data_IF_805291933220
#
_entry.id   IF_805291933220
#
_cell.length_a   1.000
_cell.length_b   1.000
_cell.length_c   1.000
_cell.angle_alpha   90.00
_cell.angle_beta   90.00
_cell.angle_gamma   90.00
#
_symmetry.space_group_name_H-M   'P 1'
#
loop_
_entity.id
_entity.type
_entity.pdbx_description
1 polymer ?
#
# COMPACT_ATOMS: atom_id res chain seq x y z
N UNK A 1 39.15 -11.54 35.90
CA UNK A 1 38.65 -12.53 36.09
C UNK A 1 37.79 -13.17 35.12
N UNK A 2 38.17 -13.71 34.22
CA UNK A 2 38.59 -15.33 34.21
C UNK A 2 36.96 -15.26 33.19
N UNK A 3 37.12 -16.22 31.65
CA UNK A 3 36.52 -17.09 30.73
C UNK A 3 35.33 -17.43 31.45
N UNK A 4 34.15 -18.15 30.04
CA UNK A 4 34.07 -19.68 29.74
C UNK A 4 32.96 -18.92 28.61
N UNK A 5 32.81 -18.91 27.12
CA UNK A 5 32.86 -20.05 26.25
C UNK A 5 31.26 -20.79 26.87
N UNK A 6 30.86 -20.95 25.14
CA UNK A 6 29.96 -22.39 24.62
C UNK A 6 28.67 -22.42 25.34
N UNK A 7 27.55 -22.78 23.83
CA UNK A 7 26.63 -23.75 24.01
C UNK A 7 26.47 -23.77 22.76
N UNK A 8 26.40 -24.91 22.05
CA UNK A 8 25.91 -24.37 20.66
C UNK A 8 25.17 -25.14 20.08
N UNK A 9 24.22 -24.84 19.03
CA UNK A 9 23.48 -25.03 18.10
C UNK A 9 22.93 -26.91 17.96
N UNK A 10 21.93 -27.19 18.09
CA UNK A 10 22.17 -28.49 17.23
C UNK A 10 21.42 -29.01 15.59
N UNK A 11 22.16 -29.20 14.92
CA UNK A 11 21.73 -29.47 13.71
C UNK A 11 20.78 -31.01 14.30
N UNK A 12 19.54 -30.65 13.10
CA UNK A 12 19.14 -32.48 13.06
C UNK A 12 18.92 -32.63 11.72
N UNK A 13 19.80 -33.48 11.26
CA UNK A 13 19.51 -34.07 9.79
C UNK A 13 18.58 -35.65 9.77
N UNK A 14 18.45 -35.47 8.33
CA UNK A 14 17.33 -36.60 8.24
C UNK A 14 17.69 -37.89 8.13
N UNK A 15 16.86 -39.03 7.55
CA UNK A 15 15.78 -39.04 7.18
C UNK A 15 14.72 -40.44 7.87
N UNK A 16 13.63 -40.60 7.48
CA UNK A 16 12.21 -41.44 8.20
C UNK A 16 12.43 -42.58 7.16
N UNK A 17 12.56 -44.35 7.70
CA UNK A 17 12.58 -45.43 7.42
C UNK A 17 11.01 -45.93 7.05
N UNK A 18 10.96 -45.88 5.80
CA UNK A 18 10.06 -46.61 5.29
C UNK A 18 9.90 -48.53 5.89
N UNK A 19 8.75 -49.01 6.27
CA UNK A 19 8.78 -49.99 7.16
C UNK A 19 7.69 -51.19 6.08
N UNK A 20 7.91 -51.95 5.96
CA UNK A 20 6.96 -53.29 5.18
C UNK A 20 6.90 -54.35 5.48
N UNK A 21 5.37 -54.33 5.54
CA UNK A 21 4.99 -56.06 5.28
C UNK A 21 4.95 -56.79 6.31
N UNK A 22 4.20 -56.99 7.26
CA UNK A 22 3.22 -58.26 7.67
C UNK A 22 2.06 -58.17 7.65
N UNK A 23 0.87 -59.42 7.10
CA UNK A 23 -0.21 -59.43 7.01
C UNK A 23 -1.15 -60.31 8.10
N UNK A 24 -2.15 -59.81 7.78
CA UNK A 24 -3.40 -60.58 8.87
C UNK A 24 -4.80 -60.25 7.67
N UNK A 25 -5.87 -61.50 7.93
CA UNK A 25 -6.41 -61.88 7.54
C UNK A 25 -7.47 -60.67 7.24
N UNK A 26 -8.73 -61.08 6.31
CA UNK A 26 -9.94 -59.68 5.42
C UNK A 26 -11.45 -59.99 6.35
N UNK A 27 -11.58 -58.81 7.42
CA UNK A 27 -12.64 -58.46 7.93
C UNK A 27 -13.31 -58.14 7.01
N UNK A 28 -14.63 -58.20 6.53
CA UNK A 28 -15.72 -57.52 5.42
C UNK A 28 -16.22 -56.36 6.43
N UNK A 29 -15.87 -55.10 6.18
CA UNK A 29 -16.37 -53.81 6.87
C UNK A 29 -17.10 -53.51 5.76
N UNK A 30 -18.26 -52.84 5.72
CA UNK A 30 -19.17 -52.49 5.27
C UNK A 30 -18.21 -50.58 4.63
N UNK A 31 -18.81 -50.95 3.42
CA UNK A 31 -18.31 -49.30 2.70
C UNK A 31 -19.35 -48.43 3.11
N UNK A 32 -19.21 -47.43 4.22
CA UNK A 32 -19.99 -46.48 4.67
C UNK A 32 -20.09 -44.89 2.76
N UNK A 33 -21.22 -45.14 2.92
CA UNK A 33 -21.63 -43.94 1.70
C UNK A 33 -20.96 -42.63 2.21
N UNK A 34 -21.08 -42.02 0.90
CA UNK A 34 -20.12 -40.56 1.64
C UNK A 34 -21.18 -39.66 1.94
N UNK A 35 -20.78 -39.47 3.25
CA UNK A 35 -21.78 -38.11 3.84
C UNK A 35 -21.37 -36.49 3.77
N UNK A 36 -22.09 -35.95 2.75
CA UNK A 36 -22.09 -34.90 1.67
C UNK A 36 -22.39 -34.20 3.50
N UNK A 37 -20.96 -33.30 3.83
CA UNK A 37 -20.87 -31.87 4.39
C UNK A 37 -21.34 -30.88 3.69
N UNK A 38 -22.60 -29.76 4.16
CA UNK A 38 -23.15 -28.58 3.96
C UNK A 38 -21.83 -27.60 4.15
N UNK A 39 -21.53 -26.48 2.71
CA UNK A 39 -20.45 -25.66 2.68
C UNK A 39 -20.47 -25.46 4.00
N UNK A 40 -19.01 -24.35 4.76
CA UNK A 40 -18.73 -24.15 6.55
C UNK A 40 -19.60 -22.58 6.18
N UNK A 41 -20.87 -22.68 6.93
CA UNK A 41 -21.38 -21.07 7.43
C UNK A 41 -20.19 -20.70 8.15
N UNK A 42 -19.92 -19.25 7.12
CA UNK A 42 -19.24 -17.90 8.19
C UNK A 42 -19.71 -17.80 9.46
N UNK A 43 -19.39 -18.27 10.46
CA UNK A 43 -20.01 -17.94 11.78
C UNK A 43 -19.11 -16.54 12.22
N UNK A 44 -19.86 -15.50 12.05
CA UNK A 44 -19.13 -14.61 12.98
C UNK A 44 -19.38 -14.66 14.36
N UNK A 45 -18.76 -14.77 14.96
CA UNK A 45 -18.14 -14.64 16.86
C UNK A 45 -18.64 -13.50 17.11
N UNK A 46 -20.20 -13.49 17.32
CA UNK A 46 -20.78 -12.53 17.90
C UNK A 46 -21.56 -13.37 19.29
N UNK A 47 -20.18 -12.43 20.03
CA UNK A 47 -20.77 -12.86 21.77
C UNK A 47 -21.95 -11.95 22.56
N UNK A 48 -23.12 -13.25 22.47
CA UNK A 48 -23.79 -12.96 23.23
C UNK A 48 -23.99 -13.21 24.81
N UNK A 49 -23.90 -12.06 25.19
CA UNK A 49 -24.49 -12.05 26.58
C UNK A 49 -24.85 -10.58 27.10
N UNK A 50 -26.14 -9.82 27.46
CA UNK A 50 -27.13 -10.67 28.48
C UNK A 50 -28.62 -9.81 28.14
N UNK A 51 -29.48 -10.43 28.84
CA UNK A 51 -30.68 -10.00 28.24
C UNK A 51 -31.73 -8.58 29.01
N UNK A 52 -31.81 -7.41 28.24
CA UNK A 52 -32.22 -6.40 28.97
C UNK A 52 -33.03 -5.97 27.52
N UNK A 53 -34.16 -5.83 28.12
CA UNK A 53 -35.72 -4.75 27.58
C UNK A 53 -34.95 -4.10 26.19
N UNK A 54 -36.16 -4.88 25.60
CA UNK A 54 -36.41 -4.02 23.80
C UNK A 54 -36.39 -2.73 24.20
N UNK A 55 -35.96 -1.74 23.44
CA UNK A 55 -36.46 -0.44 22.93
C UNK A 55 -36.01 -0.19 21.36
N UNK A 56 -36.95 -0.85 20.48
CA UNK A 56 -36.77 -0.41 19.25
C UNK A 56 -36.49 0.80 18.72
N UNK A 57 -35.25 1.21 19.00
CA UNK A 57 -34.58 1.74 18.71
C UNK A 57 -34.81 1.59 16.80
N UNK A 58 -35.42 2.86 15.80
CA UNK A 58 -35.36 2.79 14.71
C UNK A 58 -34.07 2.52 13.90
N UNK A 59 -34.08 1.13 12.97
CA UNK A 59 -33.20 1.11 12.14
C UNK A 59 -32.86 1.87 11.41
N UNK A 60 -32.09 3.08 10.79
CA UNK A 60 -31.76 3.75 9.66
C UNK A 60 -32.11 2.48 8.42
N UNK A 61 -32.34 3.20 7.36
CA UNK A 61 -32.65 2.41 6.31
C UNK A 61 -31.25 1.53 5.53
N UNK A 62 -31.03 0.08 5.49
CA UNK A 62 -29.95 -0.13 4.87
C UNK A 62 -30.33 0.51 3.38
N UNK A 63 -28.92 1.25 3.29
CA UNK A 63 -29.21 1.27 1.71
C UNK A 63 -28.92 0.54 0.79
N UNK A 64 -30.00 0.51 -0.35
CA UNK A 64 -29.90 -0.33 -1.38
C UNK A 64 -29.12 -0.80 -1.47
N UNK A 65 -28.64 -2.32 -1.84
CA UNK A 65 -27.33 -2.71 -2.55
C UNK A 65 -27.86 -2.73 -4.07
N UNK A 66 -27.39 -1.29 -3.97
CA UNK A 66 -27.22 -0.97 -5.98
C UNK A 66 -26.19 -1.85 -6.82
N UNK A 67 -26.66 -2.37 -7.65
CA UNK A 67 -26.12 -3.02 -8.37
C UNK A 67 -25.98 -2.23 -9.58
N UNK A 68 -25.22 -2.00 -9.85
CA UNK A 68 -24.47 -1.09 -11.13
C UNK A 68 -24.24 0.51 -10.60
N UNK A 69 -23.45 0.26 -9.44
CA UNK A 69 -22.27 1.78 -9.08
C UNK A 69 -21.41 2.04 -10.43
N UNK A 70 -20.80 2.84 -10.98
CA UNK A 70 -19.79 3.19 -11.44
C UNK A 70 -18.75 3.90 -10.62
N UNK A 71 -17.17 4.28 -10.67
CA UNK A 71 -16.60 5.49 -9.95
C UNK A 71 -15.76 6.42 -11.13
N UNK A 72 -16.00 7.35 -11.07
CA UNK A 72 -15.01 8.75 -11.44
C UNK A 72 -14.08 9.54 -10.58
N UNK A 73 -13.35 9.74 -11.28
CA UNK A 73 -11.98 10.72 -10.18
C UNK A 73 -12.70 12.33 -10.65
N UNK A 74 -13.04 12.96 -9.43
CA UNK A 74 -13.76 13.91 -9.58
C UNK A 74 -13.03 15.41 -8.86
N UNK A 75 -11.93 14.96 -8.20
CA UNK A 75 -10.76 16.18 -8.25
C UNK A 75 -9.27 15.50 -7.63
N UNK A 76 -8.51 16.27 -7.89
CA UNK A 76 -7.22 15.86 -7.70
C UNK A 76 -6.46 17.09 -7.23
N UNK A 77 -5.22 16.75 -6.33
CA UNK A 77 -4.28 17.31 -5.61
C UNK A 77 -2.84 17.17 -5.36
N UNK A 78 -1.96 17.75 -4.50
CA UNK A 78 -0.54 17.91 -5.05
C UNK A 78 0.10 18.38 -4.17
N UNK A 79 1.08 18.34 -3.18
CA UNK A 79 2.11 18.84 -2.55
C UNK A 79 3.48 18.26 -2.75
N UNK A 80 4.42 19.53 -2.70
CA UNK A 80 5.75 19.23 -2.85
C UNK A 80 6.37 20.28 -1.87
N UNK A 81 7.51 19.47 -1.37
CA UNK A 81 8.49 20.45 -0.10
C UNK A 81 8.68 22.06 -0.83
N UNK A 82 9.31 22.15 -0.35
CA UNK A 82 10.27 23.32 -0.29
C UNK A 82 11.56 23.59 -0.81
N UNK A 83 12.35 22.90 -0.09
CA UNK A 83 13.60 22.36 -0.59
C UNK A 83 13.76 21.77 -2.20
N UNK A 84 14.50 22.65 -3.22
CA UNK A 84 14.53 21.85 -4.12
C UNK A 84 16.27 21.72 -4.38
N UNK A 85 16.64 20.35 -4.77
CA UNK A 85 18.00 19.84 -5.11
C UNK A 85 18.19 19.70 -6.55
N UNK A 86 19.35 20.75 -6.57
CA UNK A 86 19.78 20.45 -8.34
C UNK A 86 21.07 19.70 -8.09
N UNK A 87 20.82 19.17 -9.72
CA UNK A 87 21.90 18.63 -10.16
C UNK A 87 23.64 19.22 -9.83
N UNK A 88 23.60 20.00 -9.83
CA UNK A 88 24.87 20.76 -9.46
C UNK A 88 25.17 21.08 -7.76
N UNK A 89 23.71 20.82 -7.02
CA UNK A 89 23.97 20.76 -5.72
C UNK A 89 24.65 19.21 -5.49
N UNK A 90 24.11 18.35 -5.80
CA UNK A 90 24.48 16.83 -5.70
C UNK A 90 26.16 16.77 -6.44
N UNK A 91 26.59 17.33 -7.04
CA UNK A 91 28.07 17.54 -7.63
C UNK A 91 29.24 17.59 -6.99
N UNK A 92 28.31 18.50 -5.80
CA UNK A 92 29.24 19.26 -4.69
C UNK A 92 29.46 17.98 -3.42
N UNK A 93 28.51 17.06 -3.34
CA UNK A 93 28.46 16.01 -2.81
C UNK A 93 29.17 14.72 -3.23
N UNK A 94 28.94 14.38 -4.23
CA UNK A 94 29.63 13.48 -5.13
C UNK A 94 30.00 13.30 -6.76
N UNK A 95 30.67 12.13 -7.29
CA UNK A 95 32.08 12.99 -8.34
C UNK A 95 30.36 12.58 -9.37
N UNK A 96 29.81 13.31 -9.55
CA UNK A 96 28.48 13.38 -10.72
C UNK A 96 28.95 15.03 -11.70
N UNK A 97 27.99 15.18 -12.60
CA UNK A 97 27.39 16.42 -13.52
C UNK A 97 25.74 16.23 -13.54
N UNK A 98 25.64 17.24 -14.17
CA UNK A 98 24.10 17.55 -14.51
C UNK A 98 23.96 16.98 -16.02
N UNK A 99 24.88 16.99 -17.36
CA UNK A 99 24.73 16.75 -17.81
C UNK A 99 24.94 14.44 -17.85
N UNK A 100 26.04 14.50 -16.86
CA UNK A 100 25.86 12.73 -16.93
C UNK A 100 24.22 12.36 -16.39
N UNK A 101 23.69 13.16 -15.30
CA UNK A 101 22.32 12.72 -15.02
C UNK A 101 21.73 12.81 -15.54
N UNK A 102 21.03 13.68 -16.23
CA UNK A 102 19.55 14.04 -17.21
C UNK A 102 20.23 13.46 -18.26
N UNK A 103 21.27 13.10 -18.86
CA UNK A 103 21.23 12.05 -20.20
C UNK A 103 20.80 10.87 -19.72
N UNK A 104 20.81 10.52 -18.40
CA UNK A 104 20.59 8.83 -17.80
C UNK A 104 19.66 8.72 -17.30
N UNK A 105 18.88 10.02 -16.37
CA UNK A 105 17.62 9.96 -16.21
C UNK A 105 16.21 10.92 -16.27
N UNK A 106 16.68 11.84 -16.71
CA UNK A 106 16.00 12.91 -17.24
C UNK A 106 15.88 14.13 -16.57
N UNK A 107 16.24 13.60 -15.37
CA UNK A 107 16.64 14.75 -13.61
C UNK A 107 17.37 15.83 -13.79
N UNK A 108 16.64 17.01 -13.91
CA UNK A 108 17.69 17.95 -13.46
C UNK A 108 17.43 18.51 -11.52
N UNK A 109 16.07 18.38 -10.75
CA UNK A 109 16.05 19.38 -9.73
C UNK A 109 15.19 17.84 -9.31
N UNK A 110 15.28 17.25 -7.49
CA UNK A 110 14.16 16.98 -6.89
C UNK A 110 13.74 17.75 -5.49
N UNK A 111 12.66 17.14 -4.66
CA UNK A 111 11.93 18.24 -3.86
C UNK A 111 12.52 17.32 -2.87
N UNK A 112 12.98 17.39 -1.70
CA UNK A 112 13.62 17.03 -0.59
C UNK A 112 12.60 17.69 1.09
N UNK A 113 12.36 16.77 2.01
CA UNK A 113 12.01 17.54 2.94
C UNK A 113 12.85 18.19 3.88
N UNK A 114 12.37 19.34 4.34
CA UNK A 114 13.36 20.06 5.36
C UNK A 114 12.50 20.58 5.83
N UNK A 115 13.82 21.01 7.06
CA UNK A 115 13.01 21.50 8.44
C UNK A 115 11.96 20.92 9.22
N UNK A 116 10.64 21.85 9.41
CA UNK A 116 9.66 20.91 9.79
C UNK A 116 8.96 20.39 9.14
N UNK A 117 9.25 20.40 7.95
CA UNK A 117 7.76 19.68 6.48
C UNK A 117 7.91 18.50 6.86
N UNK A 118 6.62 17.61 7.16
CA UNK A 118 6.44 16.07 7.19
C UNK A 118 5.87 15.42 5.91
N UNK A 119 5.99 14.17 5.86
CA UNK A 119 4.96 13.67 5.29
C UNK A 119 3.36 13.85 5.36
N UNK A 120 3.02 13.43 6.39
CA UNK A 120 1.77 14.14 6.74
C UNK A 120 1.28 15.30 6.63
N UNK A 121 2.17 16.39 6.41
CA UNK A 121 1.88 17.89 6.30
C UNK A 121 1.83 17.72 4.54
N UNK A 122 2.43 16.90 4.51
CA UNK A 122 2.44 17.12 2.30
C UNK A 122 0.97 16.52 2.01
N UNK A 123 0.97 15.28 2.76
CA UNK A 123 -0.71 14.01 2.56
C UNK A 123 -1.67 15.30 2.72
N UNK A 124 -1.73 15.75 3.90
CA UNK A 124 -2.61 16.40 4.17
C UNK A 124 -3.04 18.06 3.62
N UNK A 125 -2.24 18.38 2.70
CA UNK A 125 -2.39 19.77 1.76
C UNK A 125 -2.78 19.23 0.44
N UNK A 126 -1.93 17.82 -0.01
CA UNK A 126 -2.66 17.55 -1.79
C UNK A 126 -4.19 16.71 -1.24
N UNK A 127 -4.46 16.52 0.01
CA UNK A 127 -6.22 15.82 0.05
C UNK A 127 -6.58 17.20 0.18
N UNK A 128 -6.59 18.24 0.85
CA UNK A 128 -6.57 19.62 0.99
C UNK A 128 -7.78 20.39 -0.64
N UNK A 129 -6.30 19.77 -0.95
CA UNK A 129 -6.56 20.75 -2.75
C UNK A 129 -7.48 19.73 -3.63
N UNK A 130 -7.65 18.30 -3.41
CA UNK A 130 -7.87 17.18 -3.95
C UNK A 130 -10.11 17.55 -3.62
N UNK A 131 -10.03 17.64 -2.33
CA UNK A 131 -11.39 18.07 -1.99
C UNK A 131 -11.76 19.32 -2.42
N UNK A 132 -11.09 20.21 -2.40
CA UNK A 132 -11.74 21.14 -2.89
C UNK A 132 -11.62 21.52 -4.86
N UNK A 133 -10.86 20.86 -5.05
CA UNK A 133 -10.66 20.53 -6.62
C UNK A 133 -12.44 20.35 -6.75
N UNK A 134 -12.75 18.78 -5.79
CA UNK A 134 -14.15 18.70 -6.10
C UNK A 134 -14.85 19.23 -5.81
N UNK A 135 -14.84 20.00 -4.74
CA UNK A 135 -16.37 20.70 -4.27
C UNK A 135 -16.89 20.01 -2.95
N UNK A 136 -15.96 19.12 -2.55
CA UNK A 136 -16.84 18.40 -1.42
C UNK A 136 -16.17 18.20 -0.29
N UNK A 137 -17.11 18.42 0.72
CA UNK A 137 -16.43 18.30 2.17
C UNK A 137 -16.01 17.10 2.78
N UNK A 138 -14.73 17.59 3.69
CA UNK A 138 -14.59 16.41 4.12
C UNK A 138 -15.11 15.51 5.49
N UNK A 139 -16.09 15.47 5.63
CA UNK A 139 -16.98 15.13 6.69
C UNK A 139 -17.66 14.20 5.45
N UNK A 140 -17.92 14.56 3.99
CA UNK A 140 -18.80 13.67 3.14
C UNK A 140 -17.77 12.53 2.49
N UNK A 141 -16.12 12.40 3.14
CA UNK A 141 -15.76 11.49 2.39
C UNK A 141 -15.93 9.66 3.71
N UNK A 142 -16.22 9.04 2.68
CA UNK A 142 -16.40 7.81 3.72
C UNK A 142 -14.60 6.95 3.78
N UNK A 143 -13.63 6.91 2.76
CA UNK A 143 -12.78 6.33 3.06
C UNK A 143 -11.43 6.93 2.62
N UNK A 144 -10.37 6.88 3.24
CA UNK A 144 -8.82 7.17 2.65
C UNK A 144 -7.91 6.29 3.07
N UNK A 145 -7.33 6.24 1.70
CA UNK A 145 -6.87 5.30 1.57
C UNK A 145 -5.31 6.10 1.69
N UNK A 146 -4.24 5.82 2.35
CA UNK A 146 -2.86 6.38 2.56
C UNK A 146 -1.60 5.32 2.03
N UNK A 147 -1.75 5.43 0.32
CA UNK A 147 -0.27 4.48 -0.25
C UNK A 147 1.09 4.92 -0.33
N UNK A 148 1.47 4.21 0.70
CA UNK A 148 3.27 4.91 1.11
C UNK A 148 4.11 3.88 1.69
N UNK A 149 5.04 4.11 1.33
CA UNK A 149 6.29 2.88 1.30
C UNK A 149 7.60 3.59 2.28
N UNK A 150 6.68 4.83 3.09
CA UNK A 150 7.69 5.45 3.81
C UNK A 150 7.32 6.22 4.92
N UNK A 151 6.02 5.28 5.75
CA UNK A 151 5.10 5.98 6.39
C UNK A 151 5.95 6.60 7.99
N UNK A 152 5.28 8.04 8.55
CA UNK A 152 6.42 8.86 9.75
C UNK A 152 5.81 8.16 10.96
N UNK A 153 5.11 6.96 10.94
CA UNK A 153 4.69 5.98 11.97
C UNK A 153 4.70 4.86 11.20
N UNK A 154 5.33 4.17 12.72
CA UNK A 154 5.17 2.30 12.14
C UNK A 154 3.85 1.64 11.82
N UNK A 155 2.77 2.23 12.73
CA UNK A 155 1.59 1.67 12.70
C UNK A 155 0.83 2.72 11.45
N UNK A 156 1.08 3.48 10.64
CA UNK A 156 0.68 3.80 9.60
C UNK A 156 0.16 5.35 10.01
N UNK A 157 0.11 6.16 8.51
CA UNK A 157 -0.50 7.82 8.61
C UNK A 157 -1.25 8.05 8.48
N UNK A 158 -2.77 6.94 7.79
CA UNK A 158 -3.86 7.21 7.35
C UNK A 158 -5.03 7.68 8.38
N UNK A 159 -4.88 7.31 9.72
CA UNK A 159 -5.70 7.30 10.92
C UNK A 159 -5.20 9.11 11.77
N UNK A 160 -3.91 9.40 11.48
CA UNK A 160 -4.01 10.83 11.82
C UNK A 160 -4.19 12.16 10.33
N UNK A 161 -4.17 11.62 9.39
CA UNK A 161 -3.87 12.39 7.83
C UNK A 161 -5.49 12.33 7.93
N UNK A 162 -6.53 11.29 8.09
CA UNK A 162 -7.72 11.88 8.35
C UNK A 162 -8.43 12.55 9.34
N UNK A 163 -7.98 12.55 9.87
CA UNK A 163 -8.41 13.53 11.75
C UNK A 163 -7.94 15.20 11.22
N UNK A 164 -6.63 15.15 10.77
CA UNK A 164 -6.24 16.61 10.33
C UNK A 164 -6.78 17.19 9.01
N UNK A 165 -7.40 16.19 8.18
CA UNK A 165 -8.00 16.67 7.08
C UNK A 165 -9.58 16.95 7.38
N UNK A 166 -10.47 16.50 8.54
CA UNK A 166 -11.63 16.73 9.13
C UNK A 166 -12.73 15.86 8.27
N UNK A 167 -11.76 14.34 8.18
CA UNK A 167 -12.81 13.38 7.61
C UNK A 167 -12.91 12.40 9.10
N UNK A 168 -14.19 13.32 9.42
CA UNK A 168 -14.56 12.40 10.75
C UNK A 168 -14.90 11.25 10.55
N UNK A 169 -15.83 10.97 9.42
CA UNK A 169 -16.93 10.06 9.31
C UNK A 169 -16.21 8.84 8.66
N UNK A 170 -15.13 9.22 8.19
CA UNK A 170 -14.66 8.21 6.97
C UNK A 170 -13.53 6.81 8.17
N UNK A 171 -13.73 6.04 6.90
CA UNK A 171 -12.44 4.76 7.98
C UNK A 171 -11.54 5.56 7.08
N UNK A 172 -10.10 4.73 7.48
CA UNK A 172 -8.83 5.41 6.97
C UNK A 172 -8.08 3.92 7.04
N UNK A 173 -6.70 3.47 6.37
CA UNK A 173 -5.95 2.54 6.35
C UNK A 173 -5.14 2.52 5.47
N UNK A 174 -3.64 2.62 5.51
CA UNK A 174 -2.49 2.55 4.42
C UNK A 174 -2.57 1.31 3.48
N UNK A 175 -1.49 1.39 2.76
CA UNK A 175 -1.37 0.84 1.69
C UNK A 175 -0.14 1.01 1.20
N UNK A 176 0.66 -0.20 1.14
CA UNK A 176 2.41 -0.46 1.19
C UNK A 176 2.33 -1.21 -0.32
N UNK A 177 2.52 -0.99 -1.41
CA UNK A 177 3.30 -1.45 -2.38
C UNK A 177 3.84 -0.72 -2.94
N UNK A 178 4.75 -0.27 -2.55
CA UNK A 178 5.89 0.33 -3.60
C UNK A 178 5.31 1.86 -4.67
N UNK A 179 6.00 1.88 -5.93
CA UNK A 179 5.89 3.29 -6.71
C UNK A 179 4.09 2.57 -7.57
N UNK A 180 4.10 1.65 -7.11
CA UNK A 180 2.69 0.88 -7.49
C UNK A 180 1.75 1.09 -6.65
N UNK A 181 1.86 1.57 -5.29
CA UNK A 181 1.08 1.66 -4.44
C UNK A 181 -0.37 2.69 -4.67
N UNK A 182 0.05 3.69 -5.14
CA UNK A 182 -1.06 5.18 -5.64
C UNK A 182 -1.97 3.93 -6.43
N UNK A 183 -1.57 2.95 -7.63
CA UNK A 183 -2.73 2.53 -8.60
C UNK A 183 -3.40 1.06 -7.60
N UNK A 184 -2.43 0.43 -6.88
CA UNK A 184 -2.95 -0.05 -5.87
C UNK A 184 -4.39 0.57 -5.16
N UNK A 185 -3.87 1.61 -4.35
CA UNK A 185 -5.15 2.55 -3.94
C UNK A 185 -6.16 2.77 -4.87
N UNK A 186 -6.20 3.67 -6.00
CA UNK A 186 -7.43 3.59 -7.30
C UNK A 186 -8.26 2.34 -7.33
N UNK A 187 -7.31 1.26 -7.53
CA UNK A 187 -8.55 -0.17 -7.87
C UNK A 187 -8.88 -0.04 -6.48
N UNK A 188 -8.72 -0.35 -5.38
CA UNK A 188 -8.97 -0.44 -4.02
C UNK A 188 -9.68 0.36 -3.77
N UNK A 189 -10.08 2.02 -4.28
CA UNK A 189 -10.90 2.61 -4.07
C UNK A 189 -12.46 2.09 -4.80
N UNK A 190 -11.98 2.42 -5.99
CA UNK A 190 -13.17 1.51 -7.03
C UNK A 190 -13.70 0.02 -6.70
N UNK A 191 -13.01 -0.93 -6.03
CA UNK A 191 -13.86 -1.79 -5.56
C UNK A 191 -14.64 -1.70 -4.22
N UNK A 192 -14.09 -0.91 -3.63
CA UNK A 192 -15.10 -0.14 -2.24
C UNK A 192 -16.51 0.29 -2.54
N UNK A 193 -16.35 1.01 -3.91
CA UNK A 193 -17.49 2.18 -4.07
C UNK A 193 -18.40 0.86 -5.00
N UNK A 194 -18.09 0.49 -5.85
CA UNK A 194 -18.66 -0.74 -6.92
C UNK A 194 -19.22 -2.14 -5.69
N UNK A 195 -18.41 -2.34 -4.58
CA UNK A 195 -18.44 -3.15 -3.74
C UNK A 195 -20.13 -2.74 -2.53
N UNK A 196 -20.57 -1.60 -2.75
CA UNK A 196 -21.43 -0.73 -1.86
C UNK A 196 -21.49 -0.74 -0.80
N UNK A 197 -21.43 0.56 -0.25
CA UNK A 197 -21.54 1.25 1.37
C UNK A 197 -20.19 2.61 1.03
N UNK A 198 -20.06 2.77 0.14
CA UNK A 198 -18.77 3.80 -0.26
C UNK A 198 -19.22 5.01 -1.50
N UNK A 199 -19.21 6.20 -0.92
CA UNK A 199 -19.41 7.09 -1.97
C UNK A 199 -18.41 8.03 -2.40
N UNK A 200 -17.74 8.15 -1.30
CA UNK A 200 -16.35 9.52 -1.69
C UNK A 200 -15.53 8.60 -1.07
N UNK A 201 -14.45 8.57 -1.72
CA UNK A 201 -12.83 7.80 -1.60
C UNK A 201 -11.95 8.27 -1.69
N UNK A 202 -11.54 9.04 -0.88
CA UNK A 202 -10.17 9.99 -0.85
C UNK A 202 -8.97 9.08 -1.19
N UNK A 203 -7.82 9.26 -2.13
CA UNK A 203 -6.76 7.94 -2.50
C UNK A 203 -5.32 8.77 -2.23
N UNK A 204 -4.41 8.79 -1.47
CA UNK A 204 -3.15 9.53 -1.23
C UNK A 204 -2.29 9.17 -1.89
N UNK A 205 -1.18 8.97 -2.33
CA UNK A 205 0.33 8.93 -2.95
C UNK A 205 0.93 9.51 -2.25
N UNK A 206 1.95 9.06 -0.93
CA UNK A 206 3.11 9.91 -0.41
C UNK A 206 4.03 9.25 -0.21
N UNK A 207 5.12 9.78 -0.54
CA UNK A 207 6.48 9.19 -0.14
C UNK A 207 7.37 10.60 0.22
N UNK A 208 8.75 10.05 1.57
CA UNK A 208 9.28 10.51 1.26
C UNK A 208 10.95 9.39 1.47
N UNK A 209 11.12 9.29 0.10
CA UNK A 209 12.38 8.51 0.25
C UNK A 209 13.49 9.35 0.31
N UNK A 210 13.68 10.39 0.53
CA UNK A 210 14.96 11.05 0.47
C UNK A 210 15.46 11.23 2.12
N UNK A 211 15.07 10.47 2.68
CA UNK A 211 14.80 9.97 4.14
C UNK A 211 15.58 8.78 4.51
N UNK A 212 15.69 7.76 3.43
CA UNK A 212 16.46 6.86 3.26
C UNK A 212 17.40 6.30 2.12
N UNK A 213 18.00 7.76 1.68
CA UNK A 213 18.67 7.70 0.21
C UNK A 213 20.47 8.26 1.29
N UNK A 214 20.78 6.76 0.83
CA UNK A 214 22.44 7.16 1.14
C UNK A 214 22.92 8.13 0.08
N UNK A 215 23.02 9.49 0.35
CA UNK A 215 23.45 10.53 0.08
C UNK A 215 25.10 10.44 -0.84
N UNK A 216 26.11 9.65 -0.17
CA UNK A 216 26.88 9.13 -0.77
C UNK A 216 27.18 8.36 -2.13
N UNK A 217 26.28 7.64 -2.22
CA UNK A 217 26.00 6.70 -3.13
C UNK A 217 25.58 7.52 -4.38
N UNK A 218 26.20 7.83 -5.26
CA UNK A 218 26.43 8.06 -6.62
C UNK A 218 24.67 7.42 -7.13
N UNK A 219 24.51 6.38 -7.23
CA UNK A 219 23.68 5.43 -7.92
C UNK A 219 22.38 5.34 -7.46
N UNK A 220 22.05 6.05 -5.81
CA UNK A 220 20.95 6.23 -5.91
C UNK A 220 20.75 7.56 -5.69
N UNK A 221 21.18 8.65 -4.52
CA UNK A 221 20.87 9.76 -4.46
C UNK A 221 20.58 10.95 -5.91
N UNK A 222 20.88 10.81 -6.96
CA UNK A 222 20.48 11.33 -7.91
C UNK A 222 18.67 10.68 -8.32
N UNK A 223 18.66 9.71 -7.73
CA UNK A 223 17.33 9.33 -8.66
C UNK A 223 15.94 9.62 -7.49
N UNK A 224 15.74 9.37 -6.32
CA UNK A 224 14.82 10.08 -5.75
C UNK A 224 14.41 11.69 -5.00
N UNK A 225 12.84 11.73 -4.59
CA UNK A 225 12.47 12.86 -4.28
C UNK A 225 11.31 12.65 -3.10
N UNK A 226 10.61 13.55 -2.69
CA UNK A 226 9.95 13.37 -1.52
C UNK A 226 8.71 14.55 -2.49
N UNK A 227 7.27 13.72 -2.08
CA UNK A 227 6.03 14.20 -2.97
C UNK A 227 4.59 13.73 -2.19
N UNK A 228 3.11 14.04 -2.19
CA UNK A 228 2.48 14.19 -1.58
C UNK A 228 1.36 14.21 -3.15
N UNK A 229 0.62 13.37 -3.52
CA UNK A 229 -0.74 13.46 -4.61
C UNK A 229 -1.97 12.65 -4.09
N UNK A 230 -2.87 13.54 -4.07
CA UNK A 230 -4.43 12.85 -3.84
C UNK A 230 -5.15 12.88 -5.02
N UNK A 231 -6.47 11.80 -5.32
CA UNK A 231 -7.52 11.82 -5.72
C UNK A 231 -8.64 11.99 -4.95
N UNK A 232 -10.16 12.38 -5.49
CA UNK A 232 -11.14 11.58 -4.95
C UNK A 232 -12.00 11.28 -5.65
N UNK A 233 -11.93 10.25 -5.51
CA UNK A 233 -12.69 9.12 -6.49
C UNK A 233 -14.20 8.66 -5.77
N UNK A 234 -15.38 9.10 -6.63
CA UNK A 234 -16.48 9.55 -6.33
C UNK A 234 -17.51 8.60 -7.10
N UNK A 235 -18.93 7.63 -6.68
CA UNK A 235 -19.75 7.16 -6.83
C UNK A 235 -20.35 7.70 -8.57
N UNK A 236 -20.71 7.25 -9.31
CA UNK A 236 -21.83 7.28 -10.13
C UNK A 236 -22.52 6.54 -10.50
N UNK A 237 -22.92 6.40 -11.67
CA UNK A 237 -23.85 5.82 -12.55
C UNK A 237 -23.15 4.87 -13.54
N UNK A 238 -23.37 3.62 -13.74
CA UNK A 238 -22.91 2.39 -14.30
C UNK A 238 -21.91 3.47 -15.95
N UNK A 239 -23.13 3.94 -16.33
CA UNK A 239 -23.12 4.68 -18.23
C UNK A 239 -21.98 5.75 -17.43
N UNK A 240 -21.50 6.49 -16.74
CA UNK A 240 -20.34 7.58 -16.61
C UNK A 240 -19.32 6.79 -15.65
N UNK A 241 -18.96 5.48 -15.69
CA UNK A 241 -17.81 4.97 -15.08
C UNK A 241 -16.44 4.80 -15.87
N UNK A 242 -15.76 5.69 -15.11
CA UNK A 242 -14.36 6.17 -15.30
C UNK A 242 -13.50 4.89 -15.44
N UNK A 243 -13.54 3.95 -14.71
CA UNK A 243 -12.67 2.85 -15.08
C UNK A 243 -12.92 2.06 -15.29
N UNK A 244 -12.14 1.68 -17.02
CA UNK A 244 -12.55 0.58 -17.73
C UNK A 244 -11.88 -0.68 -17.68
N UNK A 245 -10.87 -0.50 -17.08
CA UNK A 245 -9.92 -1.99 -16.53
C UNK A 245 -8.64 -1.44 -15.84
N UNK A 246 -8.33 -2.41 -15.35
CA UNK A 246 -6.72 -2.55 -14.87
C UNK A 246 -6.07 -4.17 -14.63
N UNK A 247 -4.77 -3.56 -14.66
CA UNK A 247 -3.85 -4.89 -14.78
C UNK A 247 -3.16 -4.84 -13.10
N UNK A 248 -3.14 -5.69 -12.74
CA UNK A 248 -1.97 -5.57 -10.86
C UNK A 248 -1.25 -7.01 -11.28
N UNK A 249 -0.08 -7.19 -11.02
CA UNK A 249 1.09 -8.02 -11.05
C UNK A 249 1.89 -8.18 -9.93
N UNK A 250 2.58 -9.30 -9.60
CA UNK A 250 3.41 -9.31 -8.23
C UNK A 250 4.17 -10.21 -8.82
N UNK A 251 5.84 -10.25 -8.68
CA UNK A 251 6.30 -11.27 -8.92
C UNK A 251 7.70 -11.01 -7.72
N UNK A 252 7.38 -11.82 -6.54
CA UNK A 252 8.66 -12.41 -5.23
C UNK A 252 9.84 -12.52 -5.93
N UNK A 253 10.11 -12.65 -6.82
CA UNK A 253 12.11 -13.57 -7.29
C UNK A 253 12.36 -11.94 -7.50
N UNK A 254 11.95 -10.68 -8.02
CA UNK A 254 12.37 -9.70 -7.94
C UNK A 254 13.38 -8.99 -6.96
N UNK A 255 13.45 -9.85 -5.64
CA UNK A 255 13.78 -9.07 -4.41
C UNK A 255 15.10 -8.80 -4.02
N UNK A 256 15.78 -8.99 -4.97
CA UNK A 256 17.34 -8.91 -4.98
C UNK A 256 17.37 -7.13 -4.74
N UNK A 257 16.17 -6.33 -5.00
CA UNK A 257 16.73 -4.74 -5.36
C UNK A 257 15.72 -3.71 -4.46
N UNK A 258 15.45 -4.65 -2.56
CA UNK A 258 15.01 -4.35 -1.89
C UNK A 258 15.92 -3.24 -1.18
N UNK A 259 15.36 -2.37 -0.17
CA UNK A 259 16.01 -1.77 0.89
C UNK A 259 16.89 -3.00 2.24
N UNK A 260 17.64 -3.40 2.40
CA UNK A 260 18.67 -3.90 3.07
C UNK A 260 18.70 -3.00 4.55
N UNK A 261 18.60 -3.04 6.04
CA UNK A 261 19.13 -2.41 7.20
C UNK A 261 19.19 -0.80 6.95
N UNK A 262 17.62 -0.68 6.59
CA UNK A 262 17.17 0.81 7.10
C UNK A 262 18.39 1.79 5.29
N UNK A 263 18.61 1.30 4.79
CA UNK A 263 18.83 2.29 3.37
C UNK A 263 18.20 1.82 1.88
N UNK A 264 18.22 2.37 1.69
CA UNK A 264 17.81 2.01 -0.05
C UNK A 264 18.83 1.62 -0.91
N UNK A 265 19.06 0.55 -0.97
CA UNK A 265 20.04 -0.24 -1.66
C UNK A 265 19.34 -0.96 -2.88
N UNK A 266 20.44 0.46 -4.09
CA UNK A 266 19.92 -0.12 -5.67
C UNK A 266 21.05 -1.07 -6.01
N UNK A 267 21.02 -2.59 -6.62
CA UNK A 267 22.33 -2.81 -7.08
C UNK A 267 22.30 -2.32 -8.34
N UNK A 268 22.85 -1.41 -9.31
CA UNK A 268 22.88 -1.54 -10.56
C UNK A 268 23.35 -2.60 -11.41
N UNK A 269 22.78 -3.10 -12.27
CA UNK A 269 23.04 -4.18 -12.88
C UNK A 269 23.68 -3.74 -14.41
N UNK A 270 24.75 -3.24 -14.71
CA UNK A 270 25.62 -2.37 -16.18
C UNK A 270 25.16 -3.15 -17.35
N UNK A 271 24.70 -4.54 -17.69
CA UNK A 271 24.70 -5.22 -18.44
C UNK A 271 23.29 -5.21 -19.34
N UNK A 272 22.59 -4.62 -19.51
CA UNK A 272 21.07 -4.47 -20.56
C UNK A 272 21.19 -2.85 -19.32
N UNK A 273 20.82 -1.79 -20.84
CA UNK A 273 20.24 -0.56 -20.35
C UNK A 273 18.65 -0.06 -19.66
N UNK A 274 18.39 -0.93 -18.44
CA UNK A 274 16.77 -1.22 -18.18
C UNK A 274 17.19 -0.73 -16.66
N UNK A 275 17.02 0.68 -16.08
CA UNK A 275 16.37 0.75 -14.63
C UNK A 275 15.82 -0.67 -14.04
N UNK A 276 15.57 -1.47 -13.79
CA UNK A 276 14.40 -2.19 -12.94
C UNK A 276 14.25 -1.56 -11.62
N UNK A 277 13.41 -0.37 -12.06
CA UNK A 277 13.08 0.45 -10.99
C UNK A 277 12.36 -1.03 -9.71
N UNK A 278 12.81 -0.45 -8.37
CA UNK A 278 12.78 -1.23 -6.99
C UNK A 278 11.02 -2.02 -6.62
N UNK A 279 10.46 -2.28 -8.02
CA UNK A 279 8.93 -2.90 -7.49
C UNK A 279 8.92 -4.09 -8.34
N UNK A 280 8.71 -5.21 -7.35
CA UNK A 280 8.60 -6.73 -7.52
C UNK A 280 6.73 -6.45 -8.33
N UNK A 281 6.11 -5.07 -8.08
CA UNK A 281 4.52 -5.14 -8.85
C UNK A 281 4.89 -4.02 -9.77
N UNK A 282 3.81 -4.46 -10.93
CA UNK A 282 3.34 -4.08 -12.34
C UNK A 282 1.91 -4.10 -11.76
N UNK A 283 1.36 -2.30 -12.05
CA UNK A 283 0.01 -1.76 -12.59
C UNK A 283 -0.30 -1.00 -13.57
N UNK A 284 -1.24 -1.21 -14.21
CA UNK A 284 -1.84 -0.39 -15.05
C UNK A 284 -3.20 -0.10 -15.04
N UNK A 285 -3.94 1.38 -14.59
CA UNK A 285 -5.36 1.39 -15.13
C UNK A 285 -5.55 1.93 -16.63
N UNK A 286 -6.51 1.70 -17.39
CA UNK A 286 -7.37 1.72 -18.62
C UNK A 286 -8.61 2.67 -18.69
#
# INVERSE_FOLDING_TARGET
MVAASGLALPRVSAPCPVRTRGGLRPAFLRVAQPVTLPPPQLRCCASTVDDGVVSAAASKPRLPRVVGMGSKLVGCGSAIPTLSVSNDDLSKIVETSDEWIAARTGIRNRRVLSGDETLRGLSIQAAQRALEMAGVKAEDVDLVLLCTSTPDDLFGGAAQVLSEVGCTKAFGFDITAACSGFLVGLITATRFIKGGGFQNVLVIGADALSKYVDWTDRGTCILFGDAAGAVLVQACSADEDGMLGFCVQSDGNGQKISAKEGNLLMHSNERKGSFSLCCPMRATVH
#
